data_IF_596696897792
#
_entry.id   IF_596696897792
#
_cell.length_a   1.000
_cell.length_b   1.000
_cell.length_c   1.000
_cell.angle_alpha   90.00
_cell.angle_beta   90.00
_cell.angle_gamma   90.00
#
_symmetry.space_group_name_H-M   'P 1'
#
loop_
_entity.id
_entity.type
_entity.pdbx_description
1 polymer ?
#
# COMPACT_ATOMS: atom_id res chain seq x y z
N UNK A 1 -27.48 -28.61 11.23
CA UNK A 1 -27.02 -28.21 12.44
C UNK A 1 -26.92 -26.44 12.46
N UNK A 2 -26.84 -25.89 11.21
CA UNK A 2 -26.54 -24.86 11.83
C UNK A 2 -27.75 -23.39 11.05
N UNK A 3 -28.85 -24.24 10.36
CA UNK A 3 -29.57 -23.87 9.28
C UNK A 3 -30.89 -22.70 9.88
N UNK A 4 -30.64 -23.41 10.99
CA UNK A 4 -32.02 -22.78 11.85
C UNK A 4 -31.51 -21.56 13.26
N UNK A 5 -29.88 -21.40 13.30
CA UNK A 5 -29.20 -20.87 14.26
C UNK A 5 -28.79 -19.60 13.54
N UNK A 6 -28.10 -19.61 12.15
CA UNK A 6 -27.90 -18.45 11.43
C UNK A 6 -28.52 -18.04 9.79
N UNK A 7 -29.76 -18.03 10.06
CA UNK A 7 -30.51 -17.25 9.07
C UNK A 7 -29.83 -16.62 8.00
N UNK A 8 -28.93 -15.77 8.66
CA UNK A 8 -28.31 -15.47 7.77
C UNK A 8 -27.04 -15.46 6.95
N UNK A 9 -26.29 -16.79 7.13
CA UNK A 9 -25.61 -17.50 6.53
C UNK A 9 -25.86 -18.62 5.35
N UNK A 10 -27.53 -18.74 5.97
CA UNK A 10 -27.85 -19.13 5.08
C UNK A 10 -28.51 -18.07 3.69
N UNK A 11 -28.79 -17.06 3.97
CA UNK A 11 -28.93 -15.73 3.01
C UNK A 11 -27.52 -15.46 1.91
N UNK A 12 -26.90 -15.71 2.87
CA UNK A 12 -25.09 -14.97 2.31
C UNK A 12 -24.25 -16.09 1.92
N UNK A 13 -25.13 -17.56 1.79
CA UNK A 13 -24.19 -18.65 2.15
C UNK A 13 -23.22 -18.27 0.57
N UNK A 14 -23.97 -17.90 -0.57
CA UNK A 14 -23.53 -18.08 -1.82
C UNK A 14 -22.35 -16.95 -1.85
N UNK A 15 -22.72 -15.03 -1.04
CA UNK A 15 -21.82 -14.98 -1.03
C UNK A 15 -20.18 -15.54 -0.27
N UNK A 16 -20.26 -16.03 0.69
CA UNK A 16 -19.33 -16.63 1.81
C UNK A 16 -18.74 -17.67 0.87
N UNK A 17 -19.47 -18.35 -0.25
CA UNK A 17 -19.02 -19.31 -0.71
C UNK A 17 -18.15 -19.05 -1.57
N UNK A 18 -18.56 -17.94 -2.32
CA UNK A 18 -17.99 -17.11 -3.29
C UNK A 18 -16.68 -15.93 -3.02
N UNK A 19 -16.70 -15.88 -1.78
CA UNK A 19 -15.20 -14.63 -1.87
C UNK A 19 -14.05 -16.29 -0.86
N UNK A 20 -14.53 -17.06 -0.69
CA UNK A 20 -13.39 -18.22 0.07
C UNK A 20 -13.09 -18.92 -1.62
N UNK A 21 -14.22 -19.37 -2.15
CA UNK A 21 -13.55 -20.14 -3.30
C UNK A 21 -12.99 -18.91 -4.47
N UNK A 22 -13.14 -18.29 -4.29
CA UNK A 22 -12.69 -16.50 -5.27
C UNK A 22 -11.29 -16.65 -4.97
N UNK A 23 -10.79 -16.45 -3.38
CA UNK A 23 -9.33 -16.82 -2.69
C UNK A 23 -8.80 -18.04 -2.93
N UNK A 24 -9.50 -19.28 -2.76
CA UNK A 24 -8.63 -20.40 -2.93
C UNK A 24 -8.45 -20.53 -4.22
N UNK A 25 -9.42 -20.04 -5.69
CA UNK A 25 -8.80 -19.91 -7.04
C UNK A 25 -7.50 -19.34 -7.09
N UNK A 26 -7.48 -18.01 -6.37
CA UNK A 26 -6.66 -16.91 -6.19
C UNK A 26 -5.27 -17.59 -6.09
N UNK A 27 -5.13 -18.31 -4.88
CA UNK A 27 -4.44 -18.69 -4.33
C UNK A 27 -3.68 -19.90 -5.31
N UNK A 28 -4.71 -21.45 -5.28
CA UNK A 28 -4.21 -22.74 -6.42
C UNK A 28 -3.80 -21.98 -7.72
N UNK A 29 -4.36 -21.01 -8.35
CA UNK A 29 -3.85 -20.38 -9.96
C UNK A 29 -2.06 -19.74 -9.46
N UNK A 30 -2.22 -19.14 -8.66
CA UNK A 30 -1.06 -18.89 -8.18
C UNK A 30 -0.06 -19.66 -7.81
N UNK A 31 -0.25 -21.01 -7.40
CA UNK A 31 0.36 -22.39 -6.91
C UNK A 31 0.76 -22.87 -7.76
N UNK A 32 -0.27 -23.10 -8.58
CA UNK A 32 0.22 -23.94 -10.35
C UNK A 32 0.68 -23.16 -11.13
N UNK A 33 0.66 -21.75 -10.96
CA UNK A 33 1.94 -21.08 -11.92
C UNK A 33 3.08 -21.08 -11.36
N UNK A 34 3.45 -21.32 -10.32
CA UNK A 34 4.81 -21.34 -9.80
C UNK A 34 5.22 -22.66 -9.58
N UNK A 35 4.22 -23.75 -9.25
CA UNK A 35 4.68 -25.11 -9.63
C UNK A 35 5.19 -25.80 -10.68
N UNK A 36 4.37 -24.67 -12.43
CA UNK A 36 5.03 -25.30 -13.21
C UNK A 36 6.07 -24.55 -13.89
N UNK A 37 6.11 -23.08 -13.32
CA UNK A 37 7.27 -22.88 -13.75
C UNK A 37 8.45 -23.55 -12.80
N UNK A 38 8.54 -23.86 -11.66
CA UNK A 38 9.71 -24.56 -10.99
C UNK A 38 9.55 -25.98 -11.70
N UNK A 39 9.00 -26.75 -12.10
CA UNK A 39 9.01 -28.27 -12.66
C UNK A 39 9.45 -27.85 -14.24
N UNK A 40 9.19 -26.94 -14.90
CA UNK A 40 10.11 -26.37 -16.36
C UNK A 40 11.60 -26.43 -16.30
N UNK A 41 12.18 -25.72 -14.87
CA UNK A 41 13.37 -25.25 -14.88
C UNK A 41 14.12 -26.55 -15.15
N UNK A 42 15.31 -26.57 -15.92
CA UNK A 42 16.86 -27.45 -15.63
C UNK A 42 17.76 -26.85 -14.91
N UNK A 43 18.36 -27.90 -14.13
CA UNK A 43 18.90 -26.54 -13.20
C UNK A 43 21.04 -27.53 -13.10
N UNK A 44 21.37 -27.51 -13.69
CA UNK A 44 22.42 -27.93 -13.79
C UNK A 44 23.82 -28.37 -12.94
N UNK A 45 23.34 -27.24 -11.50
CA UNK A 45 24.63 -27.23 -10.80
C UNK A 45 23.83 -27.83 -9.29
N UNK A 46 22.18 -27.95 -9.31
CA UNK A 46 21.56 -27.82 -8.15
C UNK A 46 21.41 -26.75 -7.00
N UNK A 47 21.49 -25.47 -7.77
CA UNK A 47 21.42 -24.20 -7.33
C UNK A 47 20.30 -23.14 -7.91
N UNK A 48 19.58 -23.00 -7.40
CA UNK A 48 18.23 -22.56 -7.87
C UNK A 48 18.61 -21.01 -8.02
N UNK A 49 18.83 -20.35 -9.00
CA UNK A 49 19.59 -18.77 -8.97
C UNK A 49 18.41 -17.75 -8.35
N UNK A 50 19.51 -16.49 -7.66
CA UNK A 50 18.18 -15.62 -6.61
C UNK A 50 17.41 -15.09 -7.57
N UNK A 51 17.25 -14.95 -9.43
CA UNK A 51 16.74 -13.72 -9.92
C UNK A 51 15.89 -14.63 -10.34
N UNK A 52 15.50 -15.80 -10.66
CA UNK A 52 14.93 -17.07 -10.88
C UNK A 52 13.96 -17.25 -9.66
N UNK A 53 14.33 -17.28 -8.52
CA UNK A 53 13.62 -17.72 -7.01
C UNK A 53 13.01 -16.10 -7.04
N UNK A 54 13.42 -15.01 -6.90
CA UNK A 54 12.76 -13.47 -7.21
C UNK A 54 11.46 -13.79 -8.38
N UNK A 55 11.65 -13.95 -9.42
CA UNK A 55 10.47 -14.61 -10.59
C UNK A 55 9.41 -15.12 -9.85
N UNK A 56 10.08 -15.74 -9.24
CA UNK A 56 8.84 -17.11 -8.72
C UNK A 56 7.75 -16.18 -7.65
N UNK A 57 8.77 -15.39 -6.78
CA UNK A 57 8.29 -14.76 -5.46
C UNK A 57 7.25 -13.64 -6.16
N UNK A 58 7.89 -12.38 -6.80
CA UNK A 58 7.65 -11.41 -7.52
C UNK A 58 6.29 -11.68 -8.26
N UNK A 59 6.39 -11.67 -9.72
CA UNK A 59 6.00 -12.42 -10.71
C UNK A 59 4.78 -13.79 -10.35
N UNK A 60 5.03 -14.79 -10.18
CA UNK A 60 3.92 -15.66 -9.78
C UNK A 60 3.60 -16.01 -8.53
N UNK A 61 3.83 -14.94 -7.89
CA UNK A 61 3.47 -14.79 -5.98
C UNK A 61 3.57 -15.80 -5.83
N UNK A 62 4.90 -16.89 -5.72
CA UNK A 62 4.92 -18.00 -4.94
C UNK A 62 6.00 -18.10 -3.75
N UNK A 63 5.20 -18.36 -2.46
CA UNK A 63 6.11 -18.25 -1.28
C UNK A 63 7.02 -18.46 -1.33
N UNK A 64 8.60 -17.85 -0.64
CA UNK A 64 9.87 -18.27 -1.02
C UNK A 64 10.06 -19.47 0.30
N UNK A 65 8.69 -19.86 0.90
CA UNK A 65 9.08 -20.82 1.78
C UNK A 65 8.86 -22.40 1.18
N UNK A 66 7.88 -22.06 0.20
CA UNK A 66 7.18 -23.30 -0.85
C UNK A 66 8.66 -23.68 -1.72
N UNK A 67 9.42 -22.04 -2.62
CA UNK A 67 10.40 -22.55 -3.11
C UNK A 67 10.98 -23.24 -2.21
N UNK A 68 11.73 -23.07 -1.11
CA UNK A 68 12.77 -23.59 -0.29
C UNK A 68 12.32 -25.18 0.06
N UNK A 69 10.95 -25.21 -0.19
CA UNK A 69 10.82 -27.03 0.60
C UNK A 69 10.70 -27.87 -0.89
N UNK A 70 10.26 -27.24 -1.91
CA UNK A 70 10.23 -27.60 -3.52
C UNK A 70 12.05 -28.26 -3.82
N UNK A 71 12.98 -27.35 -3.78
CA UNK A 71 14.02 -27.03 -4.25
C UNK A 71 14.55 -28.44 -3.48
N UNK A 72 14.53 -28.31 -1.69
CA UNK A 72 15.25 -29.65 -0.86
C UNK A 72 14.03 -30.94 -1.04
N UNK A 73 13.13 -31.25 -2.12
CA UNK A 73 12.70 -31.96 -2.48
C UNK A 73 13.49 -32.91 -3.97
N UNK A 74 13.44 -31.97 -4.40
CA UNK A 74 13.91 -32.35 -5.86
C UNK A 74 16.06 -32.21 -5.65
N UNK A 75 16.45 -31.98 -4.12
CA UNK A 75 18.02 -31.87 -4.13
C UNK A 75 18.69 -30.39 -4.71
N UNK A 76 17.42 -29.33 -4.90
CA UNK A 76 18.30 -28.16 -4.99
C UNK A 76 18.49 -27.44 -3.81
N UNK A 77 19.66 -26.20 -3.46
CA UNK A 77 19.40 -24.98 -2.68
C UNK A 77 19.07 -23.58 -3.46
N UNK A 78 18.28 -22.73 -2.54
CA UNK A 78 18.18 -21.61 -3.16
C UNK A 78 19.17 -20.31 -2.83
N UNK A 79 19.38 -19.50 -3.67
CA UNK A 79 20.70 -18.44 -3.89
C UNK A 79 19.64 -17.34 -3.42
N UNK A 80 19.51 -17.58 -1.44
CA UNK A 80 19.40 -16.45 -0.56
C UNK A 80 19.90 -15.20 -1.35
N UNK A 81 21.36 -15.43 -1.26
CA UNK A 81 22.01 -14.09 -1.05
C UNK A 81 21.22 -13.15 -2.74
N UNK A 82 21.15 -13.81 -4.17
CA UNK A 82 21.20 -13.29 -5.07
C UNK A 82 19.45 -12.95 -5.05
N UNK A 83 18.33 -13.72 -4.29
CA UNK A 83 17.46 -13.64 -4.04
C UNK A 83 16.63 -11.69 -3.30
N UNK A 84 17.78 -11.66 -2.34
CA UNK A 84 17.19 -10.25 -1.45
C UNK A 84 18.42 -9.42 -2.82
N UNK A 85 19.42 -9.62 -3.21
CA UNK A 85 19.85 -8.14 -4.28
C UNK A 85 18.30 -7.79 -5.10
N UNK A 86 17.99 -9.21 -5.64
CA UNK A 86 17.02 -8.96 -6.96
C UNK A 86 15.68 -7.99 -6.20
N UNK A 87 15.16 -8.56 -5.22
CA UNK A 87 14.19 -7.91 -3.90
C UNK A 87 14.34 -6.55 -4.14
N UNK A 88 16.04 -6.00 -3.49
CA UNK A 88 16.07 -4.60 -3.23
C UNK A 88 16.49 -3.98 -4.68
N UNK A 89 16.69 -4.38 -5.69
CA UNK A 89 16.56 -3.98 -6.61
C UNK A 89 15.56 -3.37 -7.39
N UNK A 90 14.57 -4.43 -7.17
CA UNK A 90 12.49 -4.40 -7.84
C UNK A 90 12.52 -3.45 -6.49
N UNK A 91 12.58 -3.12 -5.32
CA UNK A 91 12.24 -2.04 -4.43
C UNK A 91 12.43 -0.64 -5.17
N UNK A 92 13.89 -0.70 -5.66
CA UNK A 92 14.54 0.51 -6.46
C UNK A 92 14.60 0.91 -6.97
N UNK A 93 13.80 -0.07 -8.23
CA UNK A 93 13.23 -0.10 -9.78
C UNK A 93 11.49 0.82 -9.28
N UNK A 94 10.68 0.09 -8.59
CA UNK A 94 9.14 0.45 -7.92
C UNK A 94 9.82 2.22 -7.44
N UNK A 95 10.59 2.74 -6.74
CA UNK A 95 10.96 4.01 -6.86
C UNK A 95 11.26 4.66 -7.55
N UNK A 96 11.25 4.18 -8.84
CA UNK A 96 12.00 4.83 -10.01
C UNK A 96 10.63 4.96 -10.73
N UNK A 97 10.12 4.16 -10.86
CA UNK A 97 8.59 3.89 -11.55
C UNK A 97 7.68 4.66 -11.19
N UNK A 98 7.40 5.42 -10.20
CA UNK A 98 6.71 6.49 -9.32
C UNK A 98 6.85 7.48 -10.28
N UNK A 99 7.81 7.59 -11.26
CA UNK A 99 7.93 8.93 -12.33
C UNK A 99 6.67 8.15 -13.67
N UNK A 100 5.46 8.65 -13.46
CA UNK A 100 4.41 8.63 -14.44
C UNK A 100 4.98 9.88 -15.43
N UNK A 101 5.26 9.50 -16.95
CA UNK A 101 5.42 10.45 -18.24
C UNK A 101 4.14 10.82 -17.95
N UNK A 102 3.61 11.93 -17.04
CA UNK A 102 2.36 12.93 -17.62
C UNK A 102 2.79 14.10 -18.47
N UNK A 103 1.98 14.10 -19.74
CA UNK A 103 2.39 15.13 -20.07
C UNK A 103 2.08 16.21 -19.85
N UNK A 104 2.57 17.55 -19.99
CA UNK A 104 2.04 18.83 -19.36
C UNK A 104 0.58 19.21 -19.54
N UNK A 105 0.53 19.71 -18.51
CA UNK A 105 -1.11 20.47 -18.84
C UNK A 105 -1.21 21.24 -19.95
N UNK A 106 -2.18 21.24 -20.96
CA UNK A 106 -2.56 22.50 -22.16
C UNK A 106 -3.42 23.13 -21.32
N UNK A 107 -3.80 24.45 -21.07
CA UNK A 107 -4.46 25.11 -20.27
C UNK A 107 -5.40 25.46 -21.37
N UNK A 108 -6.55 25.46 -20.94
CA UNK A 108 -7.60 26.01 -22.09
C UNK A 108 -8.47 26.90 -21.70
N UNK A 109 -8.54 27.12 -20.29
CA UNK A 109 -9.40 28.41 -19.55
C UNK A 109 -8.55 28.62 -18.50
N UNK A 110 -8.44 30.15 -17.85
CA UNK A 110 -8.47 30.60 -16.74
C UNK A 110 -9.16 30.28 -15.96
N UNK A 111 -8.64 29.76 -15.06
CA UNK A 111 -9.30 29.01 -13.39
C UNK A 111 -9.02 27.97 -12.65
N UNK A 112 -8.47 27.90 -11.51
CA UNK A 112 -8.08 26.81 -10.82
C UNK A 112 -9.31 26.05 -10.03
N UNK A 113 -10.16 26.51 -9.81
CA UNK A 113 -11.86 25.81 -8.84
C UNK A 113 -12.43 24.70 -9.23
N UNK A 114 -12.28 23.64 -9.22
CA UNK A 114 -13.00 22.67 -9.30
C UNK A 114 -13.81 22.29 -8.29
N UNK A 115 -15.54 22.56 -8.59
CA UNK A 115 -16.90 21.96 -7.91
C UNK A 115 -17.89 20.86 -8.51
N UNK A 116 -17.61 20.26 -6.98
CA UNK A 116 -18.08 18.80 -7.66
C UNK A 116 -19.65 18.85 -6.67
N UNK A 117 -19.98 18.59 -8.11
CA UNK A 117 -21.83 18.85 -7.80
C UNK A 117 -22.55 17.43 -8.12
N UNK A 118 -22.07 16.49 -7.91
CA UNK A 118 -22.45 14.65 -7.91
C UNK A 118 -22.97 14.47 -6.68
N UNK A 119 -23.27 15.34 -5.64
CA UNK A 119 -23.95 14.80 -4.08
C UNK A 119 -25.28 15.34 -4.66
N UNK A 120 -25.32 16.46 -5.27
CA UNK A 120 -26.79 17.00 -5.05
C UNK A 120 -27.62 17.02 -6.85
N UNK A 121 -26.55 17.02 -7.42
CA UNK A 121 -27.22 16.73 -9.72
C UNK A 121 -26.44 15.29 -9.84
N UNK A 122 -27.18 14.93 -10.90
CA UNK A 122 -26.60 14.05 -11.70
C UNK A 122 -26.00 14.35 -13.03
N UNK A 123 -26.28 15.73 -13.00
CA UNK A 123 -26.23 15.99 -14.46
C UNK A 123 -25.95 17.68 -14.09
N UNK A 124 -24.92 18.15 -15.10
CA UNK A 124 -24.95 19.55 -15.35
C UNK A 124 -24.64 20.09 -16.44
N UNK A 125 -25.47 21.38 -17.05
CA UNK A 125 -25.55 22.16 -17.96
C UNK A 125 -24.50 22.95 -18.31
N UNK A 126 -23.69 23.63 -17.37
CA UNK A 126 -22.83 24.18 -17.34
C UNK A 126 -21.48 23.79 -16.85
N UNK A 127 -20.42 23.04 -17.65
CA UNK A 127 -19.18 22.27 -17.42
C UNK A 127 -18.10 22.53 -18.68
N UNK A 128 -17.16 23.34 -18.05
CA UNK A 128 -16.02 23.31 -18.97
C UNK A 128 -14.72 22.98 -19.01
N UNK A 129 -14.31 22.44 -20.12
CA UNK A 129 -13.07 22.03 -19.65
C UNK A 129 -11.90 23.53 -19.38
N UNK A 130 -11.32 23.19 -18.42
CA UNK A 130 -10.01 24.29 -17.54
C UNK A 130 -9.02 23.62 -18.64
N UNK A 131 -8.41 22.61 -18.07
CA UNK A 131 -6.82 21.89 -19.26
C UNK A 131 -7.16 20.37 -19.26
N UNK A 132 -6.55 20.04 -20.19
CA UNK A 132 -6.08 18.49 -20.59
C UNK A 132 -5.02 17.55 -20.51
N UNK A 133 -4.78 17.05 -20.61
CA UNK A 133 -3.71 16.14 -20.66
C UNK A 133 -3.00 14.57 -21.28
N UNK A 134 -2.39 14.33 -22.52
CA UNK A 134 -2.74 13.05 -23.16
C UNK A 134 -1.56 11.81 -22.30
N UNK A 135 -2.34 11.22 -21.99
CA UNK A 135 -1.03 10.35 -21.58
C UNK A 135 -1.17 8.72 -22.62
N UNK A 136 -0.11 8.13 -22.37
CA UNK A 136 -0.33 7.02 -22.99
C UNK A 136 -0.26 5.50 -22.08
N UNK A 137 -1.86 5.19 -22.81
CA UNK A 137 -1.87 3.66 -22.01
C UNK A 137 -1.87 2.07 -23.03
N UNK A 138 -1.49 1.72 -22.84
CA UNK A 138 -0.45 0.98 -24.16
C UNK A 138 -0.72 1.20 -25.32
N UNK A 139 0.12 1.86 -25.47
CA UNK A 139 0.51 2.89 -26.94
C UNK A 139 -1.09 3.26 -27.53
N UNK A 140 -2.24 3.56 -27.43
CA UNK A 140 -3.23 4.43 -27.09
C UNK A 140 -3.45 5.68 -26.55
N UNK A 141 -3.41 7.06 -27.18
CA UNK A 141 -3.37 8.48 -26.25
C UNK A 141 -4.85 8.48 -25.79
N UNK A 142 -4.70 8.40 -24.34
CA UNK A 142 -6.12 8.63 -23.81
C UNK A 142 -5.28 10.10 -23.18
N UNK A 143 -6.53 10.88 -22.75
CA UNK A 143 -6.86 12.41 -22.78
C UNK A 143 -7.86 11.94 -21.26
N UNK A 144 -6.92 13.06 -20.30
CA UNK A 144 -7.59 13.40 -18.76
C UNK A 144 -7.99 15.10 -19.32
N UNK A 145 -9.28 15.17 -18.99
CA UNK A 145 -10.03 16.68 -18.63
C UNK A 145 -10.18 16.63 -17.19
N UNK A 146 -10.17 18.04 -16.86
CA UNK A 146 -10.31 18.88 -15.64
C UNK A 146 -11.13 19.70 -16.24
N UNK A 147 -12.46 19.27 -15.87
CA UNK A 147 -13.72 20.35 -15.72
C UNK A 147 -13.78 21.23 -14.83
N UNK A 148 -14.38 22.36 -14.55
CA UNK A 148 -14.62 23.26 -13.70
C UNK A 148 -15.76 22.84 -12.50
N UNK A 149 -16.95 22.12 -13.40
CA UNK A 149 -17.67 21.55 -13.01
C UNK A 149 -18.28 20.22 -13.02
N UNK A 150 -18.25 19.69 -11.91
CA UNK A 150 -18.61 17.83 -12.84
C UNK A 150 -19.58 17.10 -11.83
N UNK A 151 -20.00 16.49 -12.14
CA UNK A 151 -21.37 14.94 -11.47
C UNK A 151 -20.34 13.86 -11.27
N UNK A 152 -19.42 14.00 -12.00
CA UNK A 152 -19.00 12.69 -12.80
C UNK A 152 -17.97 12.34 -10.73
N UNK A 153 -18.61 11.10 -10.23
CA UNK A 153 -17.87 10.61 -9.47
C UNK A 153 -16.86 10.03 -9.36
N UNK A 154 -15.29 10.24 -9.03
CA UNK A 154 -14.27 9.65 -9.69
C UNK A 154 -14.01 7.96 -9.21
N UNK A 155 -13.95 7.17 -10.16
CA UNK A 155 -14.36 6.04 -9.92
C UNK A 155 -12.59 5.69 -8.96
N UNK A 156 -12.97 5.52 -7.61
CA UNK A 156 -12.24 5.05 -6.27
C UNK A 156 -13.20 4.63 -5.27
N UNK A 157 -13.86 3.91 -5.62
CA UNK A 157 -14.83 3.29 -4.49
C UNK A 157 -14.00 2.52 -3.43
N UNK A 158 -13.34 3.19 -2.98
CA UNK A 158 -13.16 2.41 -1.55
C UNK A 158 -11.90 4.01 -1.31
N UNK A 159 -12.69 5.11 -0.79
CA UNK A 159 -11.95 6.40 -0.76
C UNK A 159 -10.78 5.63 0.86
N UNK A 160 -9.20 6.11 0.41
CA UNK A 160 -8.36 5.88 0.56
C UNK A 160 -8.50 7.02 1.84
N UNK A 161 -8.54 6.74 3.60
CA UNK A 161 -8.72 7.67 4.43
C UNK A 161 -7.08 8.97 4.12
N UNK A 162 -7.58 9.98 4.05
CA UNK A 162 -6.62 10.99 4.02
C UNK A 162 -5.43 10.59 5.32
N UNK A 163 -4.32 11.39 5.08
CA UNK A 163 -3.50 10.75 6.27
C UNK A 163 -4.12 11.75 7.40
N UNK A 164 -4.33 12.97 7.13
CA UNK A 164 -5.23 13.75 8.68
C UNK A 164 -6.75 13.13 8.89
N UNK A 165 -7.27 12.23 7.95
CA UNK A 165 -8.47 11.34 8.19
C UNK A 165 -7.72 10.14 9.32
N UNK A 166 -6.75 9.51 9.05
CA UNK A 166 -6.09 8.61 9.90
C UNK A 166 -5.51 9.24 11.01
N UNK A 167 -4.46 10.06 10.99
CA UNK A 167 -4.52 10.78 12.26
C UNK A 167 -5.65 11.45 13.72
N UNK A 168 -6.78 11.26 12.77
CA UNK A 168 -8.15 11.93 13.28
C UNK A 168 -8.47 10.95 14.50
N UNK A 169 -8.92 9.92 13.48
CA UNK A 169 -8.68 8.24 14.07
C UNK A 169 -7.67 7.95 15.18
N UNK A 170 -6.46 8.02 14.79
CA UNK A 170 -5.66 7.84 15.64
C UNK A 170 -5.92 8.86 17.20
N UNK A 171 -6.10 9.95 16.77
CA UNK A 171 -6.32 11.10 18.00
C UNK A 171 -7.53 10.44 19.06
N UNK A 172 -8.70 10.34 18.46
CA UNK A 172 -9.84 9.42 19.20
C UNK A 172 -9.52 8.33 20.06
N UNK A 173 -8.84 7.36 19.12
CA UNK A 173 -8.79 6.04 19.75
C UNK A 173 -7.91 6.15 21.15
N UNK A 174 -6.82 7.50 20.77
CA UNK A 174 -5.88 7.24 22.04
C UNK A 174 -6.59 8.63 23.07
N UNK A 175 -7.69 9.12 22.66
CA UNK A 175 -8.24 9.63 23.99
C UNK A 175 -9.31 8.90 24.51
N UNK A 176 -9.20 7.89 24.01
CA UNK A 176 -10.85 6.96 25.00
C UNK A 176 -9.32 6.03 25.93
N UNK A 177 -8.16 5.67 24.94
CA UNK A 177 -7.19 5.23 26.17
C UNK A 177 -6.76 5.69 26.94
N UNK A 178 -6.88 7.29 27.17
CA UNK A 178 -6.26 8.47 27.69
C UNK A 178 -6.97 8.13 29.04
N UNK A 179 -8.40 8.20 28.78
CA UNK A 179 -9.47 8.20 29.34
C UNK A 179 -9.57 7.40 30.46
N UNK A 180 -8.86 6.08 30.50
CA UNK A 180 -8.54 4.77 31.15
C UNK A 180 -9.86 4.10 31.87
N UNK A 181 -10.66 4.08 30.82
CA UNK A 181 -12.13 3.69 31.09
C UNK A 181 -11.70 2.45 31.57
N UNK A 182 -12.57 1.87 32.53
CA UNK A 182 -12.61 0.66 32.89
C UNK A 182 -13.78 -0.54 32.31
N UNK A 183 -12.78 -1.96 32.57
CA UNK A 183 -13.79 -3.15 31.74
C UNK A 183 -14.96 -3.08 32.53
N UNK A 184 -15.80 -2.98 31.87
CA UNK A 184 -17.48 -3.28 32.37
C UNK A 184 -17.76 -5.11 31.75
N UNK A 185 -17.57 -6.04 32.29
CA UNK A 185 -17.87 -7.45 31.89
C UNK A 185 -19.11 -8.30 31.98
N UNK A 186 -20.21 -8.38 31.22
CA UNK A 186 -21.02 -9.02 31.73
C UNK A 186 -21.01 -10.40 30.84
N UNK A 187 -20.61 -11.93 31.84
CA UNK A 187 -20.38 -13.08 31.38
C UNK A 187 -21.68 -13.69 31.26
N UNK A 188 -21.83 -14.63 30.56
CA UNK A 188 -22.99 -15.66 30.44
C UNK A 188 -24.55 -14.83 30.10
N UNK A 189 -24.68 -13.58 29.81
CA UNK A 189 -26.23 -13.10 29.52
C UNK A 189 -26.40 -13.90 28.02
N UNK A 190 -28.12 -13.70 28.41
CA UNK A 190 -28.77 -14.21 27.05
C UNK A 190 -28.13 -13.45 25.69
N UNK A 191 -28.19 -13.66 24.45
CA UNK A 191 -27.24 -13.03 23.42
C UNK A 191 -28.72 -11.83 23.10
N UNK A 192 -30.18 -12.36 23.11
CA UNK A 192 -31.43 -11.06 23.06
C UNK A 192 -30.97 -9.88 24.18
N UNK A 193 -30.43 -10.50 25.11
CA UNK A 193 -30.01 -9.05 26.47
C UNK A 193 -29.06 -8.45 25.85
N UNK A 194 -27.80 -9.10 25.04
CA UNK A 194 -26.55 -7.71 24.37
C UNK A 194 -27.17 -7.40 23.47
N UNK A 195 -28.06 -7.98 22.41
CA UNK A 195 -28.39 -7.25 21.56
C UNK A 195 -29.47 -6.44 21.65
N UNK A 196 -30.46 -6.06 22.71
CA UNK A 196 -31.09 -5.21 23.61
C UNK A 196 -30.51 -3.96 24.14
N UNK A 197 -28.48 -4.47 24.43
CA UNK A 197 -27.89 -3.96 24.93
C UNK A 197 -27.29 -2.84 23.76
N UNK A 198 -27.38 -3.23 22.59
CA UNK A 198 -26.83 -2.31 21.53
C UNK A 198 -25.55 -3.02 21.45
N UNK A 199 -25.32 -4.21 22.09
CA UNK A 199 -23.76 -4.84 21.76
C UNK A 199 -23.42 -5.00 20.03
N UNK A 200 -22.42 -4.53 19.99
CA UNK A 200 -21.46 -4.85 18.37
C UNK A 200 -21.47 -6.53 18.11
N UNK A 201 -21.50 -6.79 17.38
CA UNK A 201 -21.25 -8.42 16.81
C UNK A 201 -20.26 -8.58 15.91
N UNK A 202 -19.15 -9.16 15.77
CA UNK A 202 -18.62 -9.18 14.67
C UNK A 202 -19.32 -10.36 13.60
N UNK A 203 -19.02 -9.37 12.94
CA UNK A 203 -19.94 -10.17 11.20
C UNK A 203 -19.26 -11.92 10.57
N UNK A 204 -20.08 -12.57 10.89
CA UNK A 204 -19.55 -14.06 10.43
C UNK A 204 -19.72 -14.69 12.16
N UNK A 205 -19.61 -14.22 13.12
CA UNK A 205 -19.28 -15.29 14.49
C UNK A 205 -20.15 -15.93 14.64
N UNK A 206 -20.23 -16.91 15.39
CA UNK A 206 -21.27 -17.33 15.93
C UNK A 206 -21.63 -17.64 16.94
N UNK A 207 -22.32 -17.30 17.44
CA UNK A 207 -22.96 -16.96 19.12
C UNK A 207 -23.79 -18.08 19.60
N UNK A 208 -23.46 -18.50 21.27
CA UNK A 208 -24.27 -19.59 21.71
C UNK A 208 -25.63 -18.45 22.24
N UNK A 209 -26.50 -19.55 22.91
CA UNK A 209 -27.95 -18.92 23.37
C UNK A 209 -27.33 -17.79 24.60
N UNK A 210 -26.51 -18.21 25.45
CA UNK A 210 -25.48 -17.11 26.32
C UNK A 210 -24.14 -16.50 25.94
N UNK A 211 -23.93 -15.19 25.80
CA UNK A 211 -23.03 -14.83 24.92
C UNK A 211 -21.63 -13.82 26.33
N UNK A 212 -20.87 -13.37 25.85
CA UNK A 212 -20.27 -12.66 26.76
C UNK A 212 -20.15 -11.03 26.02
N UNK A 213 -20.75 -10.67 26.92
CA UNK A 213 -20.75 -8.77 26.30
C UNK A 213 -19.74 -7.90 27.11
N UNK A 214 -18.50 -7.00 26.70
CA UNK A 214 -17.56 -6.46 26.89
C UNK A 214 -17.65 -5.07 26.53
N UNK A 215 -17.80 -4.06 27.61
CA UNK A 215 -17.71 -2.55 27.36
C UNK A 215 -17.16 -1.87 27.80
N UNK A 216 -16.23 -1.50 26.93
CA UNK A 216 -15.48 -0.18 27.36
C UNK A 216 -16.24 1.26 26.95
N UNK A 217 -17.13 1.94 27.76
CA UNK A 217 -17.99 3.02 27.76
C UNK A 217 -19.39 2.86 26.80
N UNK A 218 -20.56 2.32 27.60
CA UNK A 218 -21.68 2.06 27.23
C UNK A 218 -22.33 2.57 26.01
N UNK A 219 -21.72 4.23 25.85
CA UNK A 219 -22.05 4.61 24.47
C UNK A 219 -21.44 4.98 23.29
N UNK A 220 -20.15 4.06 23.28
CA UNK A 220 -19.47 4.46 22.72
C UNK A 220 -18.73 2.92 22.10
N UNK A 221 -18.59 2.14 22.72
CA UNK A 221 -17.85 0.25 22.71
C UNK A 221 -18.34 -0.67 23.75
N UNK A 222 -19.63 -1.04 22.84
CA UNK A 222 -19.99 -2.73 23.75
C UNK A 222 -19.58 -3.76 22.97
N UNK A 223 -19.45 -4.69 23.15
CA UNK A 223 -19.33 -5.88 21.49
C UNK A 223 -19.44 -7.49 22.43
N UNK A 224 -19.62 -8.24 21.76
CA UNK A 224 -19.37 -9.26 22.10
C UNK A 224 -18.44 -10.06 21.97
N UNK A 225 -17.25 -10.08 22.67
CA UNK A 225 -16.32 -11.01 22.90
C UNK A 225 -15.82 -11.98 23.87
N UNK A 226 -15.06 -12.76 22.74
CA UNK A 226 -14.86 -13.86 23.66
C UNK A 226 -13.55 -14.05 24.08
N UNK A 227 -12.33 -13.05 23.74
CA UNK A 227 -10.95 -13.00 23.87
C UNK A 227 -10.64 -12.31 25.26
N UNK A 228 -9.37 -12.10 25.32
CA UNK A 228 -8.63 -11.41 26.56
C UNK A 228 -8.57 -10.01 25.98
N UNK A 229 -8.71 -9.31 27.62
CA UNK A 229 -8.95 -8.05 27.84
C UNK A 229 -8.38 -7.52 29.03
N UNK A 230 -7.59 -6.17 28.49
CA UNK A 230 -7.31 -5.29 29.52
C UNK A 230 -8.58 -4.91 30.70
N UNK A 231 -8.02 -4.57 31.88
CA UNK A 231 -9.09 -4.01 32.91
C UNK A 231 -8.94 -2.56 32.85
N UNK A 232 -8.43 -2.12 32.25
CA UNK A 232 -8.66 -0.45 31.67
C UNK A 232 -8.18 0.03 30.53
N UNK A 233 -8.33 0.62 29.90
CA UNK A 233 -8.25 0.97 28.21
C UNK A 233 -6.54 1.81 28.34
N UNK A 234 -6.30 2.05 29.47
CA UNK A 234 -5.40 2.95 29.72
C UNK A 234 -4.06 1.84 29.64
N UNK A 235 -4.57 0.41 29.85
CA UNK A 235 -3.33 -0.36 29.43
C UNK A 235 -3.16 -0.32 28.05
N UNK A 236 -3.77 -0.56 27.63
CA UNK A 236 -3.74 -0.66 26.01
C UNK A 236 -2.22 0.13 25.57
N UNK A 237 -1.77 1.31 26.13
CA UNK A 237 -0.99 2.39 26.09
C UNK A 237 -1.29 3.24 24.58
N UNK A 238 0.28 3.64 23.91
CA UNK A 238 -0.34 4.82 23.09
C UNK A 238 -0.49 3.79 21.76
N UNK A 239 -1.82 4.02 21.20
CA UNK A 239 -1.89 3.21 19.62
C UNK A 239 -1.34 3.82 18.64
N UNK A 240 -1.00 3.09 17.43
CA UNK A 240 -0.34 3.75 16.34
C UNK A 240 -0.99 2.81 15.02
N UNK A 241 -1.72 4.17 14.13
CA UNK A 241 -1.81 2.95 12.83
C UNK A 241 -0.37 3.15 11.96
N UNK A 242 -0.26 2.22 11.17
CA UNK A 242 1.25 1.79 10.71
C UNK A 242 1.06 1.84 9.14
N UNK A 243 -0.39 1.05 8.27
CA UNK A 243 -0.54 1.03 7.35
C UNK A 243 -2.23 1.36 7.08
N UNK A 244 -2.28 1.28 5.71
CA UNK A 244 -4.00 1.43 5.60
C UNK A 244 -3.94 0.84 3.80
N UNK A 245 -4.34 -0.36 3.39
CA UNK A 245 -4.75 -1.07 2.30
C UNK A 245 -5.89 -1.18 2.07
N UNK A 246 -6.55 -1.45 0.75
CA UNK A 246 -7.67 -1.74 0.07
C UNK A 246 -7.73 -3.56 -0.36
N UNK A 247 -8.41 -4.13 0.56
CA UNK A 247 -8.38 -5.46 0.54
C UNK A 247 -9.58 -5.64 -1.48
N UNK A 248 -10.65 -5.17 -1.12
CA UNK A 248 -11.41 -5.55 -2.04
C UNK A 248 -12.18 -4.40 -2.52
N UNK A 249 -13.49 -4.09 -3.58
CA UNK A 249 -14.42 -3.04 -3.61
C UNK A 249 -15.20 -2.58 -2.04
N UNK A 250 -14.90 -1.28 -1.71
CA UNK A 250 -15.65 -0.97 -0.42
C UNK A 250 -15.19 -1.33 1.08
N UNK A 251 -14.00 -2.40 1.15
CA UNK A 251 -13.60 -2.78 1.98
C UNK A 251 -11.74 -2.30 1.81
N UNK A 252 -11.33 -1.84 3.55
CA UNK A 252 -9.94 -1.49 3.56
C UNK A 252 -9.50 -2.27 4.77
N UNK A 253 -8.70 -2.40 5.19
CA UNK A 253 -7.41 -2.67 6.35
C UNK A 253 -6.64 -1.77 7.08
N UNK A 254 -6.99 -1.78 8.25
CA UNK A 254 -6.55 -0.46 9.24
C UNK A 254 -5.25 -1.43 9.92
N UNK A 255 -3.84 -1.62 9.70
CA UNK A 255 -3.00 -2.11 10.49
C UNK A 255 -2.51 -1.52 11.82
N UNK A 256 -2.12 -1.64 12.64
CA UNK A 256 -1.97 -0.79 14.11
C UNK A 256 -1.59 -1.44 14.90
N UNK A 257 -0.45 -1.01 15.44
CA UNK A 257 0.22 -1.11 17.03
C UNK A 257 -0.17 -0.28 18.37
N UNK A 258 0.61 -1.13 19.40
CA UNK A 258 -0.09 -0.68 20.58
C UNK A 258 1.17 -0.49 21.66
N UNK A 259 1.54 0.29 22.86
CA UNK A 259 1.90 -0.36 23.93
C UNK A 259 3.95 -0.01 24.15
N UNK A 260 3.92 -1.05 24.08
CA UNK A 260 5.95 -1.33 23.60
C UNK A 260 6.42 -1.42 22.36
N UNK A 261 5.55 -1.71 21.18
CA UNK A 261 5.96 -2.05 19.88
C UNK A 261 5.64 -0.69 19.30
N UNK A 262 4.39 0.30 19.84
CA UNK A 262 4.38 1.72 18.89
C UNK A 262 5.31 2.59 19.23
N UNK A 263 5.74 2.27 20.92
CA UNK A 263 6.71 2.95 21.33
C UNK A 263 8.21 3.05 20.31
N UNK A 264 8.68 1.49 20.60
CA UNK A 264 9.67 1.17 19.55
C UNK A 264 9.51 1.88 18.01
N UNK A 265 8.86 1.71 17.46
CA UNK A 265 8.28 1.91 16.05
C UNK A 265 8.53 3.64 15.98
N UNK A 266 7.87 4.25 17.15
CA UNK A 266 7.98 5.82 17.26
C UNK A 266 9.70 6.11 17.11
N UNK A 267 10.24 5.38 18.53
CA UNK A 267 11.88 5.31 18.58
C UNK A 267 12.48 5.69 17.50
N UNK A 268 12.18 4.52 16.67
CA UNK A 268 13.00 3.61 15.51
C UNK A 268 12.68 5.34 14.23
N UNK A 269 11.46 5.60 14.19
CA UNK A 269 11.39 7.01 13.34
C UNK A 269 12.17 8.33 13.87
N UNK A 270 12.00 8.37 14.88
CA UNK A 270 12.92 9.74 15.13
C UNK A 270 14.43 9.43 15.47
N UNK A 271 14.83 8.21 15.54
CA UNK A 271 15.98 8.04 15.07
C UNK A 271 16.25 8.06 13.58
N UNK A 272 15.74 7.52 12.53
CA UNK A 272 16.03 7.89 11.27
C UNK A 272 16.29 9.30 10.74
N UNK A 273 15.03 9.89 11.36
CA UNK A 273 14.96 11.38 11.20
C UNK A 273 16.17 12.18 11.88
N UNK A 274 16.82 11.54 12.79
CA UNK A 274 17.82 12.46 13.94
C UNK A 274 19.26 12.30 12.58
N UNK A 275 19.78 11.00 11.82
CA UNK A 275 20.41 10.96 11.26
C UNK A 275 20.42 11.38 9.46
N UNK A 276 18.81 11.47 9.25
CA UNK A 276 18.73 11.89 8.20
C UNK A 276 18.92 14.04 8.61
N UNK A 277 18.46 14.17 9.59
CA UNK A 277 19.23 15.28 10.07
C UNK A 277 20.59 15.14 9.91
N UNK A 278 21.23 14.78 10.91
CA UNK A 278 22.80 14.94 10.89
C UNK A 278 23.22 14.72 9.66
N UNK A 279 22.94 13.79 8.72
CA UNK A 279 23.70 13.82 7.25
C UNK A 279 23.93 15.19 6.26
N UNK A 280 22.57 15.98 6.40
CA UNK A 280 22.57 17.38 6.30
C UNK A 280 23.04 18.24 6.76
N UNK A 281 24.03 18.16 7.96
CA UNK A 281 24.79 18.98 8.85
C UNK A 281 23.82 19.43 9.61
N UNK A 282 22.56 19.26 10.03
CA UNK A 282 21.82 19.51 11.64
C UNK A 282 20.88 20.78 11.30
N UNK A 283 20.43 20.97 10.01
CA UNK A 283 20.07 22.32 9.34
C UNK A 283 18.58 23.25 10.80
N UNK A 284 18.38 23.74 10.29
CA UNK A 284 17.00 24.07 11.23
C UNK A 284 15.57 23.75 10.39
N UNK A 285 15.50 23.48 9.02
CA UNK A 285 14.86 23.36 8.47
C UNK A 285 15.19 22.49 7.18
N UNK A 286 14.98 21.05 7.63
CA UNK A 286 15.25 19.82 7.19
C UNK A 286 14.57 20.14 5.90
N UNK A 287 13.25 19.77 5.99
CA UNK A 287 12.70 19.87 4.61
C UNK A 287 13.05 20.81 3.66
N UNK A 288 13.42 21.93 3.92
CA UNK A 288 14.13 22.98 2.96
C UNK A 288 15.07 22.17 2.55
N UNK A 289 16.23 22.03 3.52
CA UNK A 289 17.44 21.28 3.25
C UNK A 289 17.53 20.71 2.24
N UNK A 290 16.30 19.48 2.67
CA UNK A 290 16.47 18.24 1.16
C UNK A 290 15.90 19.14 -0.19
N UNK A 291 15.42 20.08 -0.02
CA UNK A 291 14.47 20.19 -1.24
C UNK A 291 15.78 21.15 -2.20
N UNK A 292 16.08 22.15 -1.32
CA UNK A 292 17.39 22.62 -2.12
C UNK A 292 18.76 22.04 -2.73
N UNK A 293 19.03 20.66 -2.25
CA UNK A 293 19.49 19.59 -2.40
C UNK A 293 19.40 18.81 -3.84
N UNK A 294 17.79 18.71 -3.49
CA UNK A 294 17.21 18.05 -4.86
C UNK A 294 17.28 18.83 -5.98
N UNK A 295 17.18 20.01 -5.89
CA UNK A 295 17.47 20.86 -6.68
C UNK A 295 18.76 21.23 -7.58
N UNK A 296 19.71 21.11 -6.62
CA UNK A 296 21.06 21.57 -6.90
C UNK A 296 21.91 20.01 -7.42
N UNK A 297 21.24 18.76 -6.90
CA UNK A 297 21.51 17.41 -7.29
C UNK A 297 21.02 17.56 -8.96
N UNK A 298 19.55 18.15 -9.45
CA UNK A 298 19.21 18.63 -10.91
C UNK A 298 19.87 19.21 -11.89
N UNK A 299 20.38 20.43 -10.98
CA UNK A 299 21.48 21.67 -11.92
C UNK A 299 22.84 20.99 -12.02
N UNK A 300 23.33 20.18 -11.52
CA UNK A 300 24.34 19.03 -11.29
C UNK A 300 24.64 18.30 -12.84
N UNK A 301 23.36 17.63 -12.60
CA UNK A 301 23.12 16.83 -14.02
C UNK A 301 23.01 16.94 -15.14
N UNK A 302 22.51 18.28 -15.23
CA UNK A 302 21.98 19.06 -16.50
C UNK A 302 23.60 19.41 -16.96
N UNK A 303 24.59 20.19 -16.00
CA UNK A 303 26.06 20.67 -16.30
C UNK A 303 26.78 19.49 -16.75
N UNK A 304 26.73 18.60 -16.01
CA UNK A 304 27.29 16.78 -16.02
C UNK A 304 26.84 16.46 -17.77
N UNK A 305 25.77 16.91 -18.63
CA UNK A 305 25.44 16.16 -19.24
C UNK A 305 26.25 17.34 -20.59
N UNK A 306 25.96 18.65 -19.85
CA UNK A 306 26.76 19.76 -20.94
C UNK A 306 28.21 19.45 -21.04
N UNK A 307 28.77 19.13 -19.83
CA UNK A 307 30.10 18.81 -20.05
C UNK A 307 30.71 17.26 -21.11
N UNK A 308 29.74 16.49 -20.46
CA UNK A 308 29.73 15.45 -21.49
C UNK A 308 30.01 15.74 -23.17
N UNK A 309 28.88 16.04 -23.09
CA UNK A 309 28.83 16.67 -24.83
C UNK A 309 29.74 17.28 -25.46
N UNK A 310 30.37 18.67 -24.64
CA UNK A 310 31.15 19.17 -25.00
C UNK A 310 32.97 18.60 -25.01
N UNK A 311 32.93 17.69 -23.95
CA UNK A 311 34.41 16.21 -24.14
C UNK A 311 34.04 15.37 -24.99
N UNK A 312 32.78 15.11 -25.67
CA UNK A 312 32.52 14.54 -26.89
C UNK A 312 33.26 14.93 -28.04
N UNK A 313 32.87 16.31 -28.39
CA UNK A 313 32.86 17.40 -29.55
C UNK A 313 34.79 16.96 -29.64
N UNK A 314 35.00 17.99 -28.09
CA UNK A 314 36.76 18.20 -28.74
C UNK A 314 37.62 16.37 -28.87
N UNK A 315 36.72 15.20 -28.58
CA UNK A 315 37.46 13.80 -28.87
C UNK A 315 37.22 13.90 -30.01
N UNK A 316 36.52 14.11 -30.92
CA UNK A 316 36.09 14.16 -31.70
C UNK A 316 37.15 15.09 -32.97
N UNK A 317 37.30 16.60 -32.42
CA UNK A 317 38.16 16.68 -33.32
C UNK A 317 39.79 16.46 -33.03
N UNK A 318 39.93 16.07 -31.75
CA UNK A 318 41.44 15.02 -31.69
C UNK A 318 41.36 14.05 -32.58
N UNK A 319 40.33 13.53 -32.48
CA UNK A 319 40.27 12.19 -33.76
C UNK A 319 40.34 12.73 -35.45
N UNK A 320 40.29 13.73 -35.56
CA UNK A 320 39.58 13.65 -37.13
C UNK A 320 41.10 14.65 -37.32
N UNK A 321 41.82 15.28 -36.23
CA UNK A 321 43.47 15.91 -36.22
C UNK A 321 44.09 14.82 -36.38
N UNK A 322 43.88 13.11 -35.94
CA UNK A 322 45.09 12.40 -35.63
C UNK A 322 44.55 11.38 -36.65
N UNK A 323 43.57 11.62 -37.55
CA UNK A 323 43.25 11.27 -38.88
C UNK A 323 44.82 11.21 -40.04
N UNK A 324 44.95 10.36 -40.38
CA UNK A 324 45.71 9.92 -41.15
C UNK A 324 44.97 9.46 -42.93
N UNK A 325 45.08 10.90 -44.10
CA UNK A 325 44.87 10.58 -45.24
C UNK A 325 44.80 9.46 -45.76
N UNK A 326 44.55 8.46 -46.68
CA UNK A 326 44.85 7.33 -47.34
C UNK A 326 43.71 7.60 -48.34
N UNK A 327 44.85 7.66 -49.95
CA UNK A 327 44.10 7.71 -51.71
C UNK A 327 43.23 8.93 -51.43
N UNK A 328 43.57 10.19 -51.09
CA UNK A 328 42.86 11.39 -50.94
C UNK A 328 41.69 11.75 -50.68
N UNK A 329 40.88 11.11 -49.79
CA UNK A 329 40.05 10.64 -49.01
C UNK A 329 40.24 10.40 -47.71
#
# INVERSE_FOLDING_TARGET
RFKDVFPELAAQQDFVKKVILEEEKSFLRTLEGGLKRIDSLQIDNGILDGQTTFELYDTYGFPIDLTRLICEDKQWTVDEKGFEIALQEQKDRSKADAKRETGDWTQVRPGQEVTFVGYDDLSTEESYILKYRTIKIKDKPVYQLVLDKTPFYAEGGGQKMTDEELLQVEQMVNQKVRENIRLEEARSIAIEEAKSAGAMMLFGEKYGETVRMITFDPQYSREVCGGCHVDATGEIGFFKIVSESAIAAGVRRIEAITAEAAERYIQQQIEELVAVKSSLKNPKDIIKSVADLQDENRQLKKELEVLKLKQAGSMQDDLIASAKEIAGA
#
